data_IF_934422932063
#
_entry.id   IF_934422932063
#
_cell.length_a   1.000
_cell.length_b   1.000
_cell.length_c   1.000
_cell.angle_alpha   90.00
_cell.angle_beta   90.00
_cell.angle_gamma   90.00
#
_symmetry.space_group_name_H-M   'P 1'
#
loop_
_entity.id
_entity.type
_entity.pdbx_description
1 polymer ?
#
# COMPACT_ATOMS: atom_id res chain seq x y z
N UNK A 1 4.62 -4.79 -26.72
CA UNK A 1 3.63 -3.78 -27.55
C UNK A 1 2.10 -4.68 -26.27
N UNK A 2 2.34 -5.69 -26.74
CA UNK A 2 0.84 -6.50 -26.39
C UNK A 2 1.03 -6.67 -24.52
N UNK A 3 1.86 -6.62 -24.01
CA UNK A 3 2.05 -6.76 -22.49
C UNK A 3 1.72 -5.24 -22.18
N UNK A 4 2.57 -4.89 -22.98
CA UNK A 4 2.47 -2.53 -22.49
C UNK A 4 0.51 -2.41 -22.21
N UNK A 5 0.43 -2.55 -23.41
CA UNK A 5 -1.48 -2.40 -23.94
C UNK A 5 -2.35 -3.30 -22.78
N UNK A 6 -1.83 -4.56 -22.67
CA UNK A 6 -2.83 -5.20 -21.83
C UNK A 6 -2.68 -4.56 -20.08
N UNK A 7 -1.54 -4.00 -19.67
CA UNK A 7 -1.43 -3.76 -18.56
C UNK A 7 -1.91 -2.50 -18.37
N UNK A 8 -2.05 -1.58 -19.44
CA UNK A 8 -2.70 -0.52 -19.34
C UNK A 8 -4.34 -0.32 -19.25
N UNK A 9 -4.89 -1.41 -19.94
CA UNK A 9 -6.12 -2.15 -20.10
C UNK A 9 -6.06 -2.40 -19.24
N UNK A 10 -6.13 -3.01 -18.32
CA UNK A 10 -6.22 -3.69 -16.86
C UNK A 10 -6.34 -2.40 -15.98
N UNK A 11 -5.04 -1.67 -16.08
CA UNK A 11 -4.85 -0.61 -14.41
C UNK A 11 -5.67 0.29 -15.28
N UNK A 12 -6.15 0.79 -16.27
CA UNK A 12 -7.52 1.42 -16.45
C UNK A 12 -8.92 1.00 -16.50
N UNK A 13 -9.03 -0.65 -16.63
CA UNK A 13 -10.15 -1.03 -16.31
C UNK A 13 -10.63 -0.94 -14.37
N UNK A 14 -9.59 -1.15 -13.54
CA UNK A 14 -9.64 -0.91 -12.58
C UNK A 14 -10.08 0.76 -12.25
N UNK A 15 -9.41 1.34 -12.45
CA UNK A 15 -9.57 2.29 -12.06
C UNK A 15 -11.05 3.17 -12.83
N UNK A 16 -11.19 2.80 -13.44
CA UNK A 16 -12.66 3.42 -14.32
C UNK A 16 -13.85 2.58 -13.55
N UNK A 17 -13.81 0.68 -13.34
CA UNK A 17 -14.58 0.43 -12.26
C UNK A 17 -15.07 0.97 -11.30
N UNK A 18 -13.51 1.03 -10.42
CA UNK A 18 -13.60 1.58 -8.93
C UNK A 18 -14.06 2.93 -9.02
N UNK A 19 -13.69 3.96 -9.79
CA UNK A 19 -14.41 5.37 -10.22
C UNK A 19 -15.96 5.40 -10.13
N UNK A 20 -16.54 4.29 -11.12
CA UNK A 20 -18.03 4.22 -11.21
C UNK A 20 -18.70 3.27 -10.33
N UNK A 21 -18.42 2.62 -9.73
CA UNK A 21 -18.55 1.34 -8.09
C UNK A 21 -18.63 3.38 -6.85
N UNK A 22 -18.20 3.73 -6.73
CA UNK A 22 -17.22 5.04 -6.00
C UNK A 22 -18.33 5.79 -6.08
N UNK A 23 -18.76 6.63 -7.13
CA UNK A 23 -19.27 7.77 -7.68
C UNK A 23 -20.36 8.53 -6.60
N UNK A 24 -20.84 7.20 -6.56
CA UNK A 24 -22.15 8.17 -5.04
C UNK A 24 -21.76 8.21 -3.41
N UNK A 25 -20.39 7.98 -3.35
CA UNK A 25 -20.21 7.65 -1.94
C UNK A 25 -19.67 9.49 -1.30
N UNK A 26 -19.99 10.13 -0.27
CA UNK A 26 -19.66 11.31 0.58
C UNK A 26 -18.50 11.40 0.84
N UNK A 27 -17.35 11.44 0.00
CA UNK A 27 -15.94 11.99 0.57
C UNK A 27 -16.20 13.46 1.05
N UNK A 28 -16.51 14.17 1.38
CA UNK A 28 -16.82 15.21 2.24
C UNK A 28 -16.72 15.79 3.81
N UNK A 29 -16.77 14.13 4.35
CA UNK A 29 -16.93 13.88 6.01
C UNK A 29 -15.60 12.49 6.49
N UNK A 30 -14.89 13.04 7.50
CA UNK A 30 -13.93 12.40 7.90
C UNK A 30 -13.77 10.68 7.73
N UNK A 31 -15.19 10.73 8.27
CA UNK A 31 -15.68 9.07 8.51
C UNK A 31 -16.17 8.36 6.75
N UNK A 32 -16.37 9.23 5.97
CA UNK A 32 -16.44 9.09 4.54
C UNK A 32 -14.81 8.87 3.73
N UNK A 33 -14.09 9.58 4.01
CA UNK A 33 -13.08 9.34 3.74
C UNK A 33 -11.72 8.64 4.00
N UNK A 34 -11.79 8.54 5.34
CA UNK A 34 -10.91 7.36 6.13
C UNK A 34 -11.53 6.43 6.53
N UNK A 35 -12.42 6.44 6.81
CA UNK A 35 -12.69 5.31 7.32
C UNK A 35 -13.94 4.26 6.52
N UNK A 36 -13.96 4.86 5.03
CA UNK A 36 -14.88 4.36 4.05
C UNK A 36 -16.49 4.11 4.24
N UNK A 37 -17.12 4.70 5.28
CA UNK A 37 -18.04 4.79 6.24
C UNK A 37 -18.30 3.70 6.53
N UNK A 38 -17.28 2.76 6.81
CA UNK A 38 -17.58 1.57 7.68
C UNK A 38 -18.56 0.68 6.97
N UNK A 39 -18.45 0.46 5.79
CA UNK A 39 -19.13 -0.02 4.64
C UNK A 39 -18.58 -1.39 4.40
N UNK A 40 -17.28 -1.85 4.05
CA UNK A 40 -16.15 -2.47 3.57
C UNK A 40 -16.75 -3.70 4.05
N UNK A 41 -16.94 -4.81 3.50
CA UNK A 41 -17.08 -6.26 3.41
C UNK A 41 -15.85 -7.23 4.53
N UNK A 42 -16.29 -8.07 4.79
CA UNK A 42 -14.92 -8.64 5.53
C UNK A 42 -13.79 -9.38 4.28
N UNK A 43 -14.54 -9.63 3.17
CA UNK A 43 -13.49 -10.19 2.30
C UNK A 43 -12.67 -8.73 1.90
N UNK A 44 -13.19 -7.74 1.32
CA UNK A 44 -12.31 -6.56 1.37
C UNK A 44 -11.34 -5.99 1.96
N UNK A 45 -11.97 -6.32 3.47
CA UNK A 45 -10.54 -5.78 4.76
C UNK A 45 -9.48 -6.66 4.03
N UNK A 46 -9.97 -8.18 4.27
CA UNK A 46 -8.73 -9.08 4.55
C UNK A 46 -7.87 -8.97 3.12
N UNK A 47 -8.58 -8.65 1.67
CA UNK A 47 -7.95 -8.63 0.37
C UNK A 47 -6.58 -7.55 0.75
N UNK A 48 -7.56 -6.43 0.86
CA UNK A 48 -6.80 -5.00 0.81
C UNK A 48 -5.69 -4.81 2.13
N UNK A 49 -5.55 -5.41 3.59
CA UNK A 49 -4.98 -5.91 4.32
C UNK A 49 -3.67 -6.90 4.04
N UNK A 50 -3.66 -8.02 3.08
CA UNK A 50 -3.09 -8.93 2.21
C UNK A 50 -1.77 -7.81 1.06
N UNK A 51 -2.75 -7.61 0.55
CA UNK A 51 -2.07 -6.79 -0.51
C UNK A 51 -1.50 -5.44 0.16
N UNK A 52 -1.94 -4.84 1.15
CA UNK A 52 -0.69 -3.44 1.82
C UNK A 52 0.35 -4.16 2.46
N UNK A 53 0.26 -5.50 2.79
CA UNK A 53 1.21 -6.53 3.50
C UNK A 53 2.21 -6.53 2.36
N UNK A 54 1.80 -7.11 1.19
CA UNK A 54 2.36 -7.60 -0.22
C UNK A 54 2.92 -6.41 -0.99
N UNK A 55 4.11 -6.00 -1.19
CA UNK A 55 4.54 -4.75 -2.00
C UNK A 55 5.67 -5.06 -2.87
N UNK A 56 6.02 -4.30 -3.69
CA UNK A 56 7.04 -4.43 -4.92
C UNK A 56 8.34 -4.84 -4.03
N UNK A 57 8.48 -4.33 -2.82
CA UNK A 57 9.65 -4.87 -2.03
C UNK A 57 9.89 -6.55 -1.52
N UNK A 58 8.71 -7.05 -1.70
CA UNK A 58 8.71 -8.68 -1.59
C UNK A 58 9.28 -8.99 -2.57
N UNK A 59 8.47 -8.37 -3.91
CA UNK A 59 8.84 -9.23 -5.30
C UNK A 59 10.00 -8.99 -5.65
N UNK A 60 10.85 -7.83 -5.35
CA UNK A 60 12.36 -7.82 -5.85
C UNK A 60 13.15 -7.57 -4.98
N UNK A 61 12.55 -7.22 -3.60
CA UNK A 61 14.17 -7.06 -2.79
C UNK A 61 14.32 -8.65 -2.00
N UNK A 62 13.11 -8.93 -1.38
CA UNK A 62 13.20 -10.45 -1.26
C UNK A 62 13.78 -11.80 -1.50
N UNK A 63 12.81 -11.19 -2.84
CA UNK A 63 13.12 -12.49 -4.21
C UNK A 63 14.97 -11.87 -4.34
N UNK A 64 15.58 -10.75 -4.34
CA UNK A 64 16.79 -10.68 -4.78
C UNK A 64 17.34 -11.46 -3.51
N UNK A 65 17.21 -10.86 -2.29
CA UNK A 65 17.85 -11.59 -1.70
C UNK A 65 17.86 -12.93 -1.26
N UNK A 66 16.81 -13.80 -1.53
CA UNK A 66 16.94 -15.21 -1.59
C UNK A 66 17.52 -15.88 -2.66
N UNK A 67 17.41 -15.30 -3.80
CA UNK A 67 18.75 -15.55 -4.59
C UNK A 67 19.92 -15.40 -4.31
N UNK A 68 20.56 -14.55 -3.59
CA UNK A 68 21.76 -14.74 -2.77
C UNK A 68 21.98 -15.24 -1.25
N UNK A 69 21.34 -15.27 -0.49
CA UNK A 69 21.04 -16.08 1.04
C UNK A 69 20.17 -17.33 0.55
N UNK A 70 19.31 -17.72 -0.12
CA UNK A 70 18.80 -19.12 -0.10
C UNK A 70 17.58 -18.89 0.44
N UNK A 71 16.99 -19.93 1.36
CA UNK A 71 15.42 -19.82 1.68
C UNK A 71 15.72 -19.48 3.37
N UNK A 72 16.66 -18.62 3.48
CA UNK A 72 17.07 -17.89 5.26
C UNK A 72 15.70 -16.87 5.53
N UNK A 73 15.76 -16.62 3.90
CA UNK A 73 14.10 -15.33 4.32
C UNK A 73 13.17 -15.47 4.28
N UNK A 74 12.88 -17.07 4.17
CA UNK A 74 10.92 -17.54 4.91
C UNK A 74 11.12 -17.15 6.38
N UNK A 75 12.24 -17.48 7.28
CA UNK A 75 12.13 -16.83 8.39
C UNK A 75 11.56 -15.64 8.80
N UNK A 76 12.01 -14.61 7.84
CA UNK A 76 11.21 -13.44 8.38
C UNK A 76 9.37 -13.66 8.44
N UNK A 77 9.18 -14.02 7.54
CA UNK A 77 7.46 -14.48 6.57
C UNK A 77 7.31 -15.37 7.58
N UNK A 78 7.72 -16.55 7.86
CA UNK A 78 6.92 -17.37 9.00
C UNK A 78 6.40 -16.68 10.32
N UNK A 79 7.96 -16.21 10.96
CA UNK A 79 7.86 -15.51 11.59
C UNK A 79 6.59 -14.60 12.95
N UNK A 80 6.99 -13.58 11.58
CA UNK A 80 6.11 -12.80 11.46
C UNK A 80 4.32 -12.80 11.37
N UNK A 81 3.95 -14.30 10.32
CA UNK A 81 2.70 -14.29 10.44
C UNK A 81 2.57 -14.91 11.39
N UNK A 82 3.12 -15.94 12.83
CA UNK A 82 2.95 -16.35 13.88
C UNK A 82 2.80 -15.03 14.68
N UNK A 83 3.56 -14.30 15.01
CA UNK A 83 3.41 -12.76 15.81
C UNK A 83 2.27 -12.15 15.53
N UNK A 84 2.00 -12.12 13.95
CA UNK A 84 0.71 -11.76 13.72
C UNK A 84 -0.69 -11.83 14.07
N UNK A 85 -1.04 -13.42 14.00
CA UNK A 85 -2.17 -14.32 14.87
C UNK A 85 -2.13 -13.88 15.91
N UNK A 86 -1.26 -14.64 16.94
CA UNK A 86 -1.12 -14.09 18.11
C UNK A 86 -1.26 -12.50 18.53
N UNK A 87 -0.69 -11.31 17.82
CA UNK A 87 -1.03 -10.18 18.37
C UNK A 87 -2.47 -9.66 18.42
N UNK A 88 -2.88 -10.30 16.84
CA UNK A 88 -4.35 -9.76 16.71
C UNK A 88 -5.31 -10.58 17.33
N UNK A 89 -5.43 -11.49 17.55
CA UNK A 89 -6.22 -12.35 18.67
C UNK A 89 -6.02 -11.43 20.16
N UNK A 90 -4.82 -11.07 20.34
CA UNK A 90 -4.80 -10.35 21.95
C UNK A 90 -5.21 -8.71 21.64
N UNK A 91 -4.84 -8.00 20.92
CA UNK A 91 -4.85 -6.65 20.34
C UNK A 91 -5.99 -6.56 19.88
N UNK A 92 -6.67 -7.13 18.94
CA UNK A 92 -7.92 -6.29 17.81
C UNK A 92 -8.93 -6.41 18.61
N UNK A 93 -9.29 -7.20 19.90
CA UNK A 93 -10.37 -7.15 20.95
C UNK A 93 -10.59 -5.92 21.81
N UNK A 94 -9.19 -5.39 22.19
CA UNK A 94 -9.10 -4.19 22.97
C UNK A 94 -9.40 -3.08 21.83
N UNK A 95 -8.58 -3.12 20.84
CA UNK A 95 -8.69 -1.81 20.16
C UNK A 95 -10.20 -1.55 19.39
N UNK A 96 -10.55 -2.36 19.36
CA UNK A 96 -12.29 -2.29 18.59
C UNK A 96 -13.28 -2.02 20.10
N UNK A 97 -13.16 -2.14 21.18
CA UNK A 97 -13.77 -1.78 22.39
C UNK A 97 -13.58 -0.49 22.30
N UNK A 98 -12.35 0.10 22.36
CA UNK A 98 -11.83 1.44 22.40
C UNK A 98 -12.09 2.15 21.54
N UNK A 99 -12.93 1.85 20.38
CA UNK A 99 -13.32 2.77 18.87
C UNK A 99 -12.30 3.41 18.80
N UNK A 100 -10.97 3.51 18.60
CA UNK A 100 -9.85 3.71 18.41
C UNK A 100 -10.05 3.68 16.74
N UNK A 101 -9.21 4.59 16.36
CA UNK A 101 -9.22 4.78 14.86
C UNK A 101 -7.81 4.52 14.04
N UNK A 102 -6.99 5.21 15.12
CA UNK A 102 -5.81 5.22 14.92
C UNK A 102 -4.06 4.63 16.33
N UNK A 103 -2.94 4.08 15.80
CA UNK A 103 -2.14 3.76 16.85
C UNK A 103 -1.53 4.88 17.77
N UNK A 104 -1.97 6.25 17.36
CA UNK A 104 -1.55 7.38 18.03
C UNK A 104 -2.79 8.25 18.93
N UNK A 105 -3.45 7.57 18.63
CA UNK A 105 -4.81 8.02 19.25
C UNK A 105 -4.71 7.14 20.56
N UNK A 106 -4.18 5.75 20.36
CA UNK A 106 -4.43 4.66 21.84
C UNK A 106 -3.21 5.41 22.40
N UNK A 107 -1.84 5.57 21.91
CA UNK A 107 -0.92 6.47 22.73
C UNK A 107 -1.50 7.17 23.30
N UNK A 108 -1.83 8.51 23.16
CA UNK A 108 -2.36 9.76 23.59
C UNK A 108 -3.94 9.26 24.81
N UNK A 109 -4.75 8.13 24.67
CA UNK A 109 -5.59 7.68 26.01
C UNK A 109 -4.76 7.06 27.17
N UNK A 110 -3.42 6.65 26.71
CA UNK A 110 -2.69 5.44 27.45
C UNK A 110 -1.68 6.21 28.09
N UNK A 111 -1.11 7.67 27.64
CA UNK A 111 -0.58 8.47 27.87
C UNK A 111 -0.61 10.28 28.13
N UNK A 112 -0.54 10.40 26.96
CA UNK A 112 -0.57 12.39 27.30
C UNK A 112 -0.34 12.56 25.52
N UNK A 113 -1.04 13.94 25.24
CA UNK A 113 -0.94 14.17 24.28
C UNK A 113 -0.13 14.49 23.71
N UNK A 114 1.10 15.35 24.18
CA UNK A 114 3.02 15.21 23.77
C UNK A 114 3.13 13.93 22.94
N UNK A 115 3.37 12.67 23.94
CA UNK A 115 3.70 11.37 23.48
C UNK A 115 3.39 11.03 22.39
N UNK A 116 1.43 11.91 21.70
CA UNK A 116 0.56 11.23 20.71
C UNK A 116 1.50 11.71 19.66
N UNK A 117 1.88 13.45 19.60
CA UNK A 117 2.70 14.42 18.90
C UNK A 117 3.96 13.17 18.47
N UNK A 118 4.69 12.77 19.02
CA UNK A 118 5.78 12.03 18.87
C UNK A 118 6.19 11.13 18.09
N UNK A 119 4.76 10.09 18.87
CA UNK A 119 4.43 8.98 17.94
C UNK A 119 3.80 9.01 16.34
N UNK A 120 3.21 9.91 15.99
CA UNK A 120 2.39 10.33 15.00
C UNK A 120 4.11 11.13 14.06
N UNK A 121 4.58 12.26 14.61
CA UNK A 121 5.75 12.30 13.87
C UNK A 121 6.79 11.28 13.26
N UNK A 122 7.30 9.98 14.25
CA UNK A 122 7.68 9.16 14.08
C UNK A 122 7.35 8.09 12.84
N UNK A 123 5.90 8.02 12.90
CA UNK A 123 5.42 7.22 11.68
C UNK A 123 5.18 7.67 10.65
N UNK A 124 5.38 8.95 10.54
CA UNK A 124 4.70 9.46 9.04
C UNK A 124 6.41 9.78 8.87
N UNK A 125 7.45 9.99 9.43
CA UNK A 125 9.15 9.67 8.39
C UNK A 125 9.02 9.09 8.25
N UNK A 126 9.00 7.89 9.20
CA UNK A 126 9.07 6.57 9.06
C UNK A 126 8.87 5.77 7.26
N UNK A 127 7.38 6.41 7.53
CA UNK A 127 6.67 6.38 6.07
C UNK A 127 7.04 6.63 4.56
N UNK A 128 7.43 8.35 4.91
CA UNK A 128 8.09 9.18 4.42
C UNK A 128 9.38 8.82 4.05
N UNK A 129 9.86 8.39 4.44
CA UNK A 129 11.39 8.25 4.28
C UNK A 129 12.03 7.00 4.15
N UNK A 130 11.39 5.92 4.66
CA UNK A 130 12.02 4.07 4.42
C UNK A 130 10.72 3.66 3.40
N UNK A 131 9.78 3.56 3.38
CA UNK A 131 8.46 2.94 3.03
C UNK A 131 8.13 3.64 1.38
N UNK A 132 8.10 4.42 1.17
CA UNK A 132 7.62 5.33 -0.16
C UNK A 132 9.07 5.25 -0.85
N UNK A 133 10.12 5.26 -0.38
CA UNK A 133 11.20 5.45 -1.47
C UNK A 133 11.49 4.22 -1.77
N UNK A 134 11.55 2.90 -0.75
CA UNK A 134 11.49 1.63 -1.06
C UNK A 134 10.35 1.06 -2.27
N UNK A 135 9.09 1.39 -1.53
CA UNK A 135 8.01 0.45 -2.62
C UNK A 135 8.91 1.34 -3.89
N UNK A 136 8.58 2.54 -4.30
CA UNK A 136 8.37 3.92 -5.73
C UNK A 136 9.87 2.97 -6.37
N UNK A 137 10.99 3.19 -5.87
CA UNK A 137 12.23 3.15 -6.07
C UNK A 137 12.39 1.37 -6.97
N UNK A 138 11.56 -0.03 -6.04
CA UNK A 138 11.26 -1.08 -6.35
C UNK A 138 10.63 -1.49 -7.44
N UNK A 139 9.17 -0.48 -7.63
CA UNK A 139 8.41 -0.34 -8.23
C UNK A 139 8.57 -0.15 -9.77
N UNK A 140 9.43 1.25 -9.75
CA UNK A 140 10.08 1.06 -10.92
C UNK A 140 10.83 0.34 -11.43
N UNK A 141 12.12 0.33 -10.71
CA UNK A 141 12.54 -1.51 -11.34
C UNK A 141 11.94 -2.33 -11.59
N UNK A 142 10.81 -2.59 -11.26
CA UNK A 142 10.23 -4.18 -11.71
C UNK A 142 9.27 -3.57 -13.12
N UNK A 143 8.85 -1.85 -13.28
CA UNK A 143 8.19 -1.49 -14.64
C UNK A 143 9.25 -1.45 -15.80
N UNK A 144 10.51 -1.13 -14.99
CA UNK A 144 11.51 -1.05 -16.12
C UNK A 144 12.22 -2.38 -16.92
N UNK A 145 12.54 -3.28 -16.13
CA UNK A 145 12.57 -4.38 -16.14
C UNK A 145 11.71 -5.44 -17.24
N UNK A 146 9.72 -5.06 -17.03
CA UNK A 146 9.32 -5.41 -17.92
C UNK A 146 9.23 -4.81 -19.36
N UNK A 147 8.68 -3.60 -19.06
CA UNK A 147 8.39 -3.13 -20.27
C UNK A 147 9.60 -2.14 -21.31
N UNK A 148 10.99 -2.15 -20.40
CA UNK A 148 12.52 -1.49 -20.68
C UNK A 148 12.16 -0.28 -21.57
N UNK A 149 11.81 0.44 -20.51
CA UNK A 149 11.39 1.81 -20.65
C UNK A 149 12.82 2.85 -21.35
N UNK A 150 13.58 2.69 -20.61
CA UNK A 150 14.58 2.93 -21.09
C UNK A 150 15.18 2.85 -22.56
N UNK A 151 14.95 1.53 -23.05
CA UNK A 151 15.12 1.62 -24.57
C UNK A 151 14.50 1.92 -25.69
N UNK A 152 13.00 2.06 -25.23
CA UNK A 152 11.71 2.30 -25.76
C UNK A 152 11.67 3.63 -25.98
N UNK A 153 11.86 4.92 -25.05
CA UNK A 153 12.43 6.13 -25.16
C UNK A 153 13.48 6.71 -25.29
N UNK A 154 14.14 5.64 -25.72
CA UNK A 154 15.48 6.02 -26.04
C UNK A 154 16.71 6.95 -24.81
N UNK A 155 16.39 6.78 -23.54
CA UNK A 155 17.11 7.55 -22.79
C UNK A 155 18.05 6.53 -21.49
N UNK A 156 18.78 6.92 -20.99
CA UNK A 156 19.26 6.25 -19.83
C UNK A 156 18.65 5.68 -18.72
N UNK A 157 19.22 4.59 -18.56
CA UNK A 157 18.42 3.78 -17.76
C UNK A 157 17.79 4.44 -16.02
N UNK A 158 18.59 4.84 -15.85
CA UNK A 158 18.50 5.94 -14.90
C UNK A 158 17.60 6.84 -14.88
N UNK A 159 17.18 7.41 -16.16
CA UNK A 159 16.14 8.58 -16.42
C UNK A 159 14.82 7.64 -16.44
N UNK A 160 14.75 6.75 -17.43
CA UNK A 160 13.61 5.36 -16.88
C UNK A 160 12.90 5.08 -15.42
N UNK A 161 14.33 4.54 -14.70
CA UNK A 161 13.65 4.56 -13.20
C UNK A 161 13.27 6.00 -13.22
N UNK A 162 13.72 7.59 -13.07
CA UNK A 162 13.42 8.62 -12.20
C UNK A 162 11.77 8.51 -12.79
N UNK A 163 11.80 9.11 -14.38
CA UNK A 163 10.48 8.96 -14.77
C UNK A 163 9.06 8.37 -14.62
N UNK A 164 9.35 6.56 -14.26
CA UNK A 164 8.33 5.70 -13.76
C UNK A 164 8.07 6.54 -12.20
N UNK A 165 9.56 6.70 -11.54
CA UNK A 165 8.94 6.69 -10.15
C UNK A 165 8.01 8.01 -10.24
N UNK A 166 8.07 9.57 -11.11
CA UNK A 166 7.38 10.63 -11.01
C UNK A 166 5.93 9.78 -11.49
N UNK A 167 5.94 9.41 -12.52
CA UNK A 167 4.91 8.76 -12.73
C UNK A 167 3.95 8.06 -11.99
N UNK A 168 4.83 6.87 -11.32
CA UNK A 168 3.46 6.28 -10.42
C UNK A 168 3.25 6.78 -9.34
N UNK A 169 4.50 7.58 -8.91
CA UNK A 169 4.02 8.49 -7.69
C UNK A 169 2.55 9.55 -8.02
N UNK A 170 2.94 10.02 -9.01
CA UNK A 170 1.92 11.12 -9.14
C UNK A 170 0.74 10.63 -9.45
N UNK A 171 0.42 9.39 -10.25
CA UNK A 171 -0.61 8.70 -10.51
C UNK A 171 -1.57 8.03 -9.12
N UNK A 172 -0.57 7.08 -8.22
CA UNK A 172 -0.93 6.99 -7.13
C UNK A 172 -1.03 7.99 -5.71
N UNK A 173 -0.79 9.00 -5.80
CA UNK A 173 -0.96 10.49 -5.18
C UNK A 173 -2.71 11.01 -5.76
N UNK A 174 -2.76 11.17 -7.11
CA UNK A 174 -4.07 11.50 -7.42
C UNK A 174 -5.05 10.69 -7.26
N UNK A 175 -4.83 8.91 -7.08
CA UNK A 175 -5.59 8.03 -6.94
C UNK A 175 -5.88 8.00 -5.40
N UNK A 176 -4.92 8.25 -4.51
CA UNK A 176 -5.28 8.58 -3.12
C UNK A 176 -6.19 9.72 -2.43
N UNK A 177 -5.70 10.39 -2.72
CA UNK A 177 -6.13 11.79 -2.80
C UNK A 177 -7.57 12.65 -3.29
N UNK A 178 -8.16 11.68 -4.36
CA UNK A 178 -9.25 11.60 -5.12
C UNK A 178 -10.61 10.93 -4.51
N UNK A 179 -9.74 9.56 -4.27
CA UNK A 179 -10.57 8.21 -3.67
C UNK A 179 -10.97 7.61 -2.73
N UNK A 180 -10.02 8.18 -1.70
CA UNK A 180 -9.98 8.12 -0.17
C UNK A 180 -9.68 6.72 0.58
N UNK A 181 -10.29 5.96 1.14
CA UNK A 181 -9.94 4.83 1.65
C UNK A 181 -10.43 4.03 1.67
N UNK A 182 -11.83 3.76 1.24
CA UNK A 182 -12.45 2.70 -0.26
C UNK A 182 -12.43 2.51 -1.67
N UNK A 183 -11.76 3.25 -2.02
CA UNK A 183 -11.08 3.30 -3.18
C UNK A 183 -9.92 2.44 -3.10
N UNK A 184 -8.99 2.61 -2.21
CA UNK A 184 -7.94 2.30 -2.16
C UNK A 184 -7.89 0.79 -1.84
N UNK A 185 -8.79 0.63 -0.68
CA UNK A 185 -9.40 -1.10 -0.56
C UNK A 185 -10.05 -2.01 -1.36
N UNK A 186 -10.89 -1.05 -2.42
CA UNK A 186 -11.20 -1.86 -3.28
C UNK A 186 -10.59 -2.23 -4.48
N UNK A 187 -9.82 -1.39 -4.46
CA UNK A 187 -8.78 -1.58 -6.16
C UNK A 187 -7.46 -2.44 -5.61
N UNK A 188 -7.26 -2.85 -3.68
CA UNK A 188 -6.23 -3.89 -3.40
C UNK A 188 -7.11 -4.93 -4.08
N UNK A 189 -8.47 -5.08 -3.10
CA UNK A 189 -8.90 -6.60 -3.63
C UNK A 189 -8.82 -6.84 -5.38
N UNK A 190 -9.27 -6.12 -5.59
CA UNK A 190 -9.22 -6.18 -7.16
C UNK A 190 -8.42 -6.68 -7.66
N UNK A 191 -6.65 -6.52 -7.65
CA UNK A 191 -5.26 -6.51 -7.83
C UNK A 191 -4.98 -8.09 -7.24
N UNK A 192 -5.58 -8.07 -5.82
CA UNK A 192 -4.98 -9.07 -5.25
C UNK A 192 -5.37 -10.49 -5.39
N UNK A 193 -6.76 -10.19 -6.45
CA UNK A 193 -7.59 -11.67 -6.59
C UNK A 193 -6.86 -11.92 -8.18
#
# INVERSE_FOLDING_TARGET
MLTFISFLAFTGFVAAYASWKLRKQNLHTQDGYFLGGRSLTGIVIAGSMLLTNISTEHLIGMNGSAYKNGAIIIAWEVLSAVALVIGALYFIPRYLKMGLTTIPEFIEKRFDRPTQAIMSLILIVSFVVTLLPIVLYTGAINIESIFDISQTLNITKKGGIWLTVVVVGSVGAVYAVFGGLKMVALTDTINGF
#
